data_IF_920923673032
#
_entry.id   IF_920923673032
#
_cell.length_a   1.000
_cell.length_b   1.000
_cell.length_c   1.000
_cell.angle_alpha   90.00
_cell.angle_beta   90.00
_cell.angle_gamma   90.00
#
_symmetry.space_group_name_H-M   'P 1'
#
loop_
_entity.id
_entity.type
_entity.pdbx_description
1 polymer ?
#
# COMPACT_ATOMS: atom_id res chain seq x y z
N UNK A 1 26.52 -16.59 -15.26
CA UNK A 1 26.79 -15.71 -14.24
C UNK A 1 27.11 -14.99 -15.35
N UNK A 2 25.84 -13.71 -15.30
CA UNK A 2 25.96 -12.61 -16.10
C UNK A 2 24.91 -11.39 -15.13
N UNK A 3 25.60 -10.43 -15.02
CA UNK A 3 24.90 -9.21 -14.57
C UNK A 3 24.24 -8.34 -15.77
N UNK A 4 22.92 -7.61 -15.30
CA UNK A 4 22.77 -6.65 -16.26
C UNK A 4 22.82 -5.55 -16.10
N UNK A 5 22.41 -4.37 -16.40
CA UNK A 5 21.89 -3.21 -15.84
C UNK A 5 22.12 -1.87 -17.29
N UNK A 6 20.82 -0.83 -16.60
CA UNK A 6 20.69 0.11 -17.88
C UNK A 6 21.21 1.29 -17.77
N UNK A 7 21.67 1.85 -18.73
CA UNK A 7 22.65 3.02 -18.58
C UNK A 7 21.84 4.10 -19.28
N UNK A 8 21.43 4.91 -18.43
CA UNK A 8 20.43 6.40 -19.05
C UNK A 8 21.16 6.98 -20.05
N UNK A 9 22.36 7.54 -19.45
CA UNK A 9 23.14 8.76 -20.33
C UNK A 9 23.34 7.66 -22.07
N UNK A 10 23.58 6.62 -21.64
CA UNK A 10 23.67 5.54 -23.47
C UNK A 10 22.93 5.21 -23.84
N UNK A 11 21.58 5.18 -23.36
CA UNK A 11 20.44 4.63 -23.12
C UNK A 11 20.78 3.41 -24.13
N UNK A 12 20.70 2.37 -23.24
CA UNK A 12 21.67 0.94 -23.16
C UNK A 12 21.16 0.31 -21.95
N UNK A 13 20.78 -1.19 -22.56
CA UNK A 13 20.93 -2.13 -21.67
C UNK A 13 22.31 -2.65 -21.88
N UNK A 14 23.62 -2.95 -20.78
CA UNK A 14 24.68 -3.77 -20.54
C UNK A 14 24.87 -4.66 -19.78
N UNK A 15 26.00 -5.98 -20.44
CA UNK A 15 25.99 -6.89 -19.55
C UNK A 15 27.56 -7.41 -19.20
N UNK A 16 28.15 -7.80 -17.96
CA UNK A 16 28.96 -8.62 -17.66
C UNK A 16 28.82 -9.70 -17.03
N UNK A 17 30.01 -10.29 -16.70
CA UNK A 17 30.56 -11.22 -15.69
C UNK A 17 30.59 -10.76 -14.22
N UNK A 18 29.49 -11.45 -13.73
CA UNK A 18 28.73 -11.00 -12.50
C UNK A 18 29.90 -10.85 -11.29
N UNK A 19 30.59 -12.12 -11.25
CA UNK A 19 32.10 -11.81 -10.14
C UNK A 19 33.46 -11.61 -10.86
N UNK A 20 33.55 -11.00 -12.11
CA UNK A 20 34.62 -10.37 -12.05
C UNK A 20 34.42 -9.02 -13.07
N UNK A 21 33.20 -8.79 -13.71
CA UNK A 21 33.03 -7.58 -13.99
C UNK A 21 33.73 -7.27 -16.01
N UNK A 22 34.33 -8.72 -16.27
CA UNK A 22 34.97 -8.71 -17.04
C UNK A 22 33.82 -8.77 -18.70
N UNK A 23 34.14 -9.26 -19.91
CA UNK A 23 33.13 -9.17 -20.79
C UNK A 23 32.16 -8.44 -20.91
N UNK A 24 32.10 -6.73 -20.27
CA UNK A 24 31.44 -5.62 -20.76
C UNK A 24 30.87 -5.69 -22.21
N UNK A 25 29.75 -5.90 -22.67
CA UNK A 25 28.96 -5.67 -23.43
C UNK A 25 27.79 -5.08 -23.68
N UNK A 26 27.21 -4.40 -24.95
CA UNK A 26 25.54 -3.88 -24.88
C UNK A 26 24.97 -5.42 -25.35
N UNK A 27 23.42 -5.04 -24.23
CA UNK A 27 22.35 -6.18 -24.65
C UNK A 27 21.73 -5.01 -25.73
N UNK A 28 21.34 -4.22 -25.24
CA UNK A 28 20.38 -3.42 -26.21
C UNK A 28 20.68 -2.45 -26.74
N UNK A 29 20.26 -1.67 -27.63
CA UNK A 29 20.81 -0.75 -28.05
C UNK A 29 18.97 0.53 -28.41
N UNK A 30 19.33 1.78 -28.13
CA UNK A 30 18.34 2.58 -27.81
C UNK A 30 17.33 2.42 -27.23
N UNK A 31 17.20 2.03 -25.86
CA UNK A 31 16.37 2.24 -25.01
C UNK A 31 16.35 3.50 -24.83
N UNK A 32 15.13 3.81 -24.56
CA UNK A 32 14.67 5.56 -24.49
C UNK A 32 14.59 5.47 -22.73
N UNK A 33 15.36 6.58 -22.83
CA UNK A 33 15.28 6.15 -20.80
C UNK A 33 14.95 5.33 -19.96
N UNK A 34 15.95 4.25 -20.12
CA UNK A 34 15.60 3.30 -19.25
C UNK A 34 15.94 4.02 -17.34
N UNK A 35 14.98 3.06 -16.94
CA UNK A 35 14.33 3.31 -15.42
C UNK A 35 15.14 2.30 -14.20
N UNK A 36 14.80 1.12 -15.12
CA UNK A 36 14.81 -0.35 -14.19
C UNK A 36 14.87 -1.26 -15.41
N UNK A 37 15.67 -3.04 -14.90
CA UNK A 37 15.38 -3.55 -15.48
C UNK A 37 14.89 -5.07 -14.96
N UNK A 38 14.75 -5.99 -15.08
CA UNK A 38 15.01 -7.68 -14.49
C UNK A 38 14.49 -8.74 -15.15
N UNK A 39 15.36 -9.47 -14.77
CA UNK A 39 15.47 -11.13 -16.08
C UNK A 39 14.29 -11.55 -15.37
N UNK A 40 12.79 -11.56 -16.32
CA UNK A 40 11.78 -12.48 -16.04
C UNK A 40 12.18 -14.05 -16.42
N UNK A 41 12.51 -14.96 -15.39
CA UNK A 41 13.21 -16.49 -15.65
C UNK A 41 12.30 -17.47 -14.57
N UNK A 42 11.78 -18.56 -14.55
CA UNK A 42 11.11 -19.39 -13.41
C UNK A 42 12.18 -19.49 -12.31
N UNK A 43 13.46 -20.05 -13.01
CA UNK A 43 14.49 -20.05 -12.48
C UNK A 43 14.99 -19.10 -10.94
N UNK A 44 14.41 -17.68 -11.61
CA UNK A 44 14.65 -16.72 -10.55
C UNK A 44 14.01 -16.66 -9.63
N UNK A 45 12.69 -17.58 -9.86
CA UNK A 45 12.21 -17.35 -8.52
C UNK A 45 11.39 -18.49 -8.04
N UNK A 46 12.30 -19.15 -7.26
CA UNK A 46 12.27 -20.81 -6.87
C UNK A 46 10.99 -20.97 -5.65
N UNK A 47 10.50 -21.70 -6.81
CA UNK A 47 9.27 -22.38 -5.84
C UNK A 47 9.77 -22.49 -3.73
N UNK A 48 9.16 -22.60 -3.02
CA UNK A 48 9.19 -22.30 -1.35
C UNK A 48 7.78 -22.71 -1.07
N UNK A 49 8.06 -23.73 0.06
CA UNK A 49 6.99 -23.72 0.96
C UNK A 49 6.11 -22.33 1.76
N UNK A 50 4.56 -21.84 1.12
CA UNK A 50 4.40 -20.67 1.56
C UNK A 50 4.15 -20.98 2.93
N UNK A 51 4.53 -19.66 4.31
CA UNK A 51 4.25 -19.94 5.80
C UNK A 51 3.17 -19.39 5.95
N UNK A 52 2.58 -18.64 4.40
CA UNK A 52 1.23 -18.25 4.68
C UNK A 52 0.01 -19.14 4.10
N UNK A 53 0.49 -20.02 3.63
CA UNK A 53 -0.88 -20.89 3.49
C UNK A 53 -1.67 -21.44 3.94
N UNK A 54 -1.47 -21.27 5.44
CA UNK A 54 -2.33 -22.05 6.29
C UNK A 54 -2.47 -20.53 7.64
N UNK A 55 -2.13 -20.21 7.09
CA UNK A 55 -2.09 -18.49 8.64
C UNK A 55 -3.38 -18.28 8.71
N UNK A 56 -3.95 -17.96 9.93
CA UNK A 56 -5.05 -17.18 10.06
C UNK A 56 -5.44 -15.88 9.95
N UNK A 57 -4.75 -15.04 9.13
CA UNK A 57 -4.73 -13.39 8.51
C UNK A 57 -6.10 -13.85 7.60
N UNK A 58 -6.62 -12.57 8.61
CA UNK A 58 -8.16 -12.15 7.84
C UNK A 58 -7.58 -11.19 6.60
N UNK A 59 -6.12 -10.32 6.43
CA UNK A 59 -6.52 -9.73 5.76
C UNK A 59 -5.29 -9.81 4.87
N UNK A 60 -3.70 -8.97 5.50
CA UNK A 60 -2.42 -9.63 4.49
C UNK A 60 -1.55 -10.32 5.57
N UNK A 61 -1.08 -11.26 4.72
CA UNK A 61 0.18 -12.33 5.39
C UNK A 61 1.05 -12.04 4.61
N UNK A 62 2.45 -11.56 5.07
CA UNK A 62 3.43 -10.99 4.74
C UNK A 62 4.22 -11.78 5.54
N UNK A 63 5.37 -12.53 4.32
CA UNK A 63 6.54 -12.90 4.78
C UNK A 63 7.94 -12.77 6.20
N UNK A 64 8.05 -13.14 6.93
CA UNK A 64 8.82 -12.81 8.33
C UNK A 64 9.67 -13.75 8.43
N UNK A 65 10.86 -13.24 8.44
CA UNK A 65 12.54 -13.86 8.88
C UNK A 65 12.22 -14.77 10.36
N UNK A 66 11.31 -13.93 11.27
CA UNK A 66 10.98 -14.75 12.71
C UNK A 66 9.98 -15.62 12.23
N UNK A 67 9.68 -16.79 13.08
CA UNK A 67 8.69 -17.86 13.73
C UNK A 67 7.60 -17.47 13.78
N UNK A 68 6.66 -17.42 13.13
CA UNK A 68 6.79 -18.96 12.06
C UNK A 68 6.75 -19.01 10.61
N UNK A 69 7.54 -17.47 10.24
CA UNK A 69 7.74 -17.13 8.68
C UNK A 69 7.12 -16.46 8.05
N UNK A 70 5.36 -15.73 8.85
CA UNK A 70 4.83 -14.72 8.60
C UNK A 70 4.59 -14.16 9.86
N UNK A 71 3.71 -13.08 9.55
CA UNK A 71 2.83 -12.09 10.16
C UNK A 71 1.52 -11.36 9.44
N UNK A 72 0.74 -11.63 10.21
CA UNK A 72 -0.40 -10.62 10.05
C UNK A 72 -0.29 -9.33 9.81
N UNK A 73 -0.98 -8.52 8.75
CA UNK A 73 -1.01 -6.91 9.20
C UNK A 73 -2.78 -7.34 8.58
N UNK A 74 -2.91 -5.48 9.06
CA UNK A 74 -3.93 -5.05 8.96
C UNK A 74 -4.10 -3.78 8.03
N UNK A 75 -5.71 -3.76 7.53
CA UNK A 75 -5.79 -2.30 6.33
C UNK A 75 -5.40 -0.97 7.88
N UNK A 76 -5.07 0.38 6.98
CA UNK A 76 -5.10 1.06 7.61
C UNK A 76 -6.61 1.43 8.56
N UNK A 77 -6.68 1.78 9.74
CA UNK A 77 -7.85 2.38 11.02
C UNK A 77 -8.13 0.84 11.42
N UNK A 78 -7.90 -0.02 11.31
CA UNK A 78 -7.70 -1.46 11.81
C UNK A 78 -6.49 -1.87 12.03
N UNK A 79 -6.53 -2.81 13.80
CA UNK A 79 -5.50 -3.27 14.93
C UNK A 79 -5.71 -4.77 14.52
N UNK A 80 -5.29 -5.54 15.01
CA UNK A 80 -4.56 -7.27 15.48
C UNK A 80 -5.77 -7.20 16.32
N UNK A 81 -6.36 -7.74 16.72
CA UNK A 81 -7.18 -8.53 17.59
C UNK A 81 -6.27 -9.19 19.09
N UNK A 82 -5.97 -8.64 19.86
CA UNK A 82 -5.28 -8.99 20.79
C UNK A 82 -6.03 -9.94 22.11
N UNK A 83 -7.51 -10.16 21.74
CA UNK A 83 -8.60 -10.66 22.53
C UNK A 83 -8.38 -12.09 22.43
N UNK A 84 -8.43 -12.74 21.06
CA UNK A 84 -8.29 -13.85 20.60
C UNK A 84 -6.84 -14.89 20.89
N UNK A 85 -5.86 -13.90 21.51
CA UNK A 85 -4.82 -14.94 21.64
C UNK A 85 -5.29 -15.79 23.09
N UNK A 86 -6.61 -15.75 23.50
CA UNK A 86 -7.07 -16.04 24.87
C UNK A 86 -6.75 -17.62 25.12
N UNK A 87 -6.18 -18.37 24.59
CA UNK A 87 -6.10 -19.47 24.45
C UNK A 87 -4.81 -20.25 23.59
N UNK A 88 -3.38 -19.93 24.41
CA UNK A 88 -1.91 -20.89 24.24
C UNK A 88 -1.08 -19.66 23.83
N UNK A 89 -0.03 -19.70 25.04
CA UNK A 89 1.32 -19.48 24.87
C UNK A 89 1.28 -17.90 24.98
N UNK A 90 1.51 -17.16 26.06
CA UNK A 90 2.66 -15.88 26.54
C UNK A 90 4.11 -16.24 25.64
N UNK A 91 4.00 -16.12 24.92
CA UNK A 91 5.89 -15.49 23.83
C UNK A 91 6.12 -14.54 23.26
N UNK A 92 6.76 -13.36 23.69
CA UNK A 92 7.41 -12.53 22.65
C UNK A 92 7.08 -13.06 21.75
N UNK A 93 6.74 -12.63 20.30
CA UNK A 93 6.94 -12.58 18.95
C UNK A 93 6.04 -13.35 17.97
N UNK A 94 5.40 -11.85 17.87
CA UNK A 94 5.29 -12.07 15.59
C UNK A 94 3.95 -12.63 15.27
N UNK A 95 3.28 -13.85 16.52
CA UNK A 95 2.35 -14.32 15.77
C UNK A 95 0.91 -14.27 17.09
N UNK A 96 0.74 -12.69 16.57
CA UNK A 96 -0.97 -12.73 17.26
C UNK A 96 -1.92 -12.63 16.64
N UNK A 97 -3.52 -12.92 17.25
CA UNK A 97 -4.73 -13.54 16.16
C UNK A 97 -5.15 -12.87 15.06
N UNK A 98 -5.23 -13.56 13.97
CA UNK A 98 -5.14 -13.00 12.58
C UNK A 98 -6.55 -11.94 12.17
N UNK A 99 -7.26 -12.08 13.21
CA UNK A 99 -8.33 -10.97 13.18
C UNK A 99 -8.39 -9.83 13.24
N UNK A 100 -8.87 -8.74 12.26
CA UNK A 100 -8.15 -7.54 12.18
C UNK A 100 -9.77 -7.11 12.58
N UNK A 101 -8.84 -5.50 13.19
CA UNK A 101 -10.70 -5.07 14.43
C UNK A 101 -10.87 -3.46 14.62
N UNK A 102 -11.54 -2.69 13.68
CA UNK A 102 -11.49 -1.26 14.16
C UNK A 102 -10.81 -0.68 15.08
N UNK A 103 -9.83 0.44 14.53
CA UNK A 103 -9.61 1.20 15.52
C UNK A 103 -10.25 2.19 16.12
N UNK A 104 -10.22 2.86 17.56
CA UNK A 104 -11.14 3.84 17.51
C UNK A 104 -10.63 4.82 18.01
N UNK A 105 -9.43 5.24 17.34
CA UNK A 105 -8.32 6.57 17.56
C UNK A 105 -8.46 7.68 17.03
N UNK A 106 -8.53 8.82 17.89
CA UNK A 106 -9.72 10.41 16.41
C UNK A 106 -8.83 10.64 16.16
N UNK A 107 -8.83 11.18 14.71
CA UNK A 107 -7.87 11.49 13.73
C UNK A 107 -8.54 12.46 12.76
N UNK A 108 -8.30 13.71 12.35
CA UNK A 108 -8.24 14.61 11.43
C UNK A 108 -7.97 14.06 10.38
N UNK A 109 -9.59 14.21 9.27
CA UNK A 109 -10.10 14.02 7.92
C UNK A 109 -9.43 15.36 7.65
N UNK A 110 -9.26 15.67 6.42
CA UNK A 110 -8.48 16.88 5.76
C UNK A 110 -8.69 16.91 4.28
N UNK A 111 -9.74 17.36 3.56
CA UNK A 111 -9.63 17.16 1.81
C UNK A 111 -8.49 18.75 1.42
N UNK A 112 -7.92 18.08 0.19
CA UNK A 112 -7.02 18.65 -0.32
C UNK A 112 -7.80 18.99 -2.12
N UNK A 113 -7.27 19.52 -2.41
CA UNK A 113 -8.00 19.96 -3.98
C UNK A 113 -7.96 18.59 -4.87
N UNK A 114 -7.12 17.77 -4.70
CA UNK A 114 -7.27 15.94 -5.16
C UNK A 114 -6.82 14.79 -4.53
N UNK A 115 -7.61 15.01 -2.92
CA UNK A 115 -7.37 14.32 -2.00
C UNK A 115 -8.24 14.34 -0.78
N UNK A 116 -8.81 13.48 -0.06
CA UNK A 116 -8.90 13.02 1.46
C UNK A 116 -8.23 12.64 1.99
N UNK A 117 -7.48 12.83 2.87
CA UNK A 117 -6.01 11.80 4.26
C UNK A 117 -6.48 12.57 5.49
N UNK A 118 -5.68 11.27 6.51
CA UNK A 118 -5.96 11.60 8.07
C UNK A 118 -4.56 12.29 8.35
N UNK A 119 -4.47 12.96 9.38
CA UNK A 119 -3.91 13.45 10.25
C UNK A 119 -3.97 13.14 11.82
N UNK A 120 -2.73 12.93 12.32
CA UNK A 120 -2.81 12.72 13.71
C UNK A 120 -3.44 13.90 14.55
N UNK A 121 -3.42 13.85 15.43
CA UNK A 121 -3.94 14.77 16.68
C UNK A 121 -2.86 15.11 17.46
N UNK A 122 -1.72 14.20 17.91
CA UNK A 122 -0.72 14.29 18.47
C UNK A 122 -0.23 15.53 17.95
N UNK A 123 0.55 16.45 18.64
CA UNK A 123 1.33 17.12 17.91
C UNK A 123 2.78 16.62 17.68
N UNK A 124 3.09 17.10 16.68
CA UNK A 124 4.84 16.93 16.14
C UNK A 124 4.48 15.17 15.77
N UNK A 125 3.37 15.07 15.50
CA UNK A 125 3.26 13.13 15.13
C UNK A 125 2.99 13.28 13.83
N UNK A 126 3.82 12.73 12.47
CA UNK A 126 3.07 12.65 11.15
C UNK A 126 2.63 11.23 10.71
N UNK A 127 2.52 10.94 11.67
CA UNK A 127 1.32 9.33 11.61
C UNK A 127 -0.13 9.45 10.50
N UNK A 128 0.12 8.68 9.76
CA UNK A 128 -1.02 8.18 8.42
C UNK A 128 -1.39 6.66 8.56
N UNK A 129 -2.88 6.75 7.93
CA UNK A 129 -3.27 5.40 7.94
C UNK A 129 -4.14 5.13 9.11
N UNK A 130 -4.99 5.82 9.56
CA UNK A 130 -6.18 5.99 10.42
C UNK A 130 -7.30 5.57 9.03
N UNK A 131 -7.40 5.72 8.05
CA UNK A 131 -8.31 5.69 7.16
C UNK A 131 -7.55 5.71 5.92
N UNK A 132 -8.27 4.87 4.77
CA UNK A 132 -7.77 4.45 3.42
C UNK A 132 -7.83 6.21 2.81
N UNK A 133 -7.17 6.33 2.31
CA UNK A 133 -7.06 7.75 0.85
C UNK A 133 -8.17 8.25 0.27
N UNK A 134 -8.66 9.16 0.16
CA UNK A 134 -9.55 9.23 -0.88
C UNK A 134 -8.64 9.89 -2.34
N UNK A 135 -8.23 9.27 -3.17
CA UNK A 135 -7.47 9.45 -4.52
C UNK A 135 -7.96 10.08 -5.44
N UNK A 136 -7.58 11.05 -6.60
CA UNK A 136 -8.06 11.17 -8.07
C UNK A 136 -9.24 11.78 -7.61
N UNK A 137 -9.69 12.86 -6.71
CA UNK A 137 -10.39 13.79 -6.02
C UNK A 137 -10.22 15.23 -7.39
N UNK A 138 -11.31 15.50 -8.53
CA UNK A 138 -11.20 16.88 -9.06
C UNK A 138 -11.42 18.08 -8.43
N UNK A 139 -10.66 18.98 -8.14
CA UNK A 139 -10.90 20.21 -7.26
C UNK A 139 -12.41 20.30 -6.25
N UNK A 140 -11.67 19.05 -5.26
CA UNK A 140 -12.85 18.94 -3.85
C UNK A 140 -12.65 20.20 -3.25
N UNK A 141 -14.16 20.45 -3.16
CA UNK A 141 -14.53 21.80 -2.39
C UNK A 141 -15.18 21.35 -1.00
N UNK A 142 -15.67 20.76 -0.61
CA UNK A 142 -16.23 19.88 0.88
C UNK A 142 -16.77 18.76 1.02
N UNK A 143 -16.63 18.27 2.14
CA UNK A 143 -16.75 17.04 2.20
C UNK A 143 -17.28 16.26 4.01
N UNK A 144 -18.41 15.58 4.09
CA UNK A 144 -18.67 14.91 5.87
C UNK A 144 -18.58 13.35 5.25
N UNK A 145 -18.41 12.90 6.74
CA UNK A 145 -18.23 11.21 6.65
C UNK A 145 -19.87 10.82 7.81
N UNK A 146 -20.18 9.54 7.35
CA UNK A 146 -20.96 8.84 8.14
C UNK A 146 -19.88 7.41 9.05
N UNK A 147 -19.94 8.10 10.10
CA UNK A 147 -18.93 6.78 11.25
C UNK A 147 -20.05 5.04 10.80
N UNK A 148 -20.73 5.28 11.34
CA UNK A 148 -21.84 4.33 11.79
C UNK A 148 -22.49 3.37 9.98
N UNK A 149 -22.41 4.33 8.88
CA UNK A 149 -22.46 3.43 7.83
C UNK A 149 -21.42 2.89 6.77
N UNK A 150 -20.32 4.03 7.69
CA UNK A 150 -19.03 3.52 6.77
C UNK A 150 -18.73 4.26 5.64
N UNK A 151 -19.39 5.48 5.20
CA UNK A 151 -19.12 6.02 4.25
C UNK A 151 -18.37 7.47 4.15
N UNK A 152 -18.06 8.02 3.34
CA UNK A 152 -17.64 9.49 3.35
C UNK A 152 -18.23 9.83 1.63
N UNK A 153 -18.84 10.94 1.43
CA UNK A 153 -19.47 12.24 0.64
C UNK A 153 -18.34 13.27 0.76
N UNK A 154 -18.35 13.81 -0.46
CA UNK A 154 -17.26 14.41 -0.82
C UNK A 154 -18.06 14.88 -2.12
N UNK A 155 -17.90 16.80 -2.22
CA UNK A 155 -17.93 17.24 -3.57
C UNK A 155 -16.94 17.81 -4.31
N UNK A 156 -17.28 17.61 -5.70
CA UNK A 156 -16.08 18.30 -6.55
C UNK A 156 -16.86 19.62 -7.50
N UNK A 157 -16.59 20.52 -7.46
CA UNK A 157 -16.81 21.62 -8.12
C UNK A 157 -16.40 21.36 -9.79
N UNK A 158 -16.91 22.05 -10.46
CA UNK A 158 -16.44 22.07 -12.29
C UNK A 158 -15.32 23.18 -11.77
N UNK A 159 -14.38 23.14 -12.73
CA UNK A 159 -13.03 24.27 -12.94
C UNK A 159 -13.36 25.63 -13.09
N UNK A 160 -14.63 25.96 -13.97
CA UNK A 160 -15.86 26.97 -14.31
C UNK A 160 -16.27 27.87 -13.86
N UNK A 161 -16.98 26.60 -12.55
CA UNK A 161 -18.09 26.73 -12.25
C UNK A 161 -18.33 27.03 -10.61
N UNK A 162 -18.09 27.92 -10.28
CA UNK A 162 -18.38 27.61 -8.56
C UNK A 162 -19.08 27.25 -7.79
N UNK A 163 -20.48 27.13 -8.60
CA UNK A 163 -21.82 27.10 -7.54
C UNK A 163 -22.39 25.78 -8.25
N UNK A 164 -22.10 25.21 -9.47
CA UNK A 164 -22.37 23.58 -9.93
C UNK A 164 -21.09 22.60 -9.31
N UNK A 165 -21.71 21.77 -8.41
CA UNK A 165 -20.88 20.93 -7.87
C UNK A 165 -21.23 19.32 -8.39
N UNK A 166 -21.21 18.20 -7.84
CA UNK A 166 -21.16 16.66 -8.23
C UNK A 166 -21.16 16.48 -6.80
N UNK A 167 -21.81 15.58 -6.24
CA UNK A 167 -21.88 14.64 -5.20
C UNK A 167 -21.51 13.27 -5.64
N UNK A 168 -20.12 13.12 -4.51
CA UNK A 168 -19.52 11.64 -4.91
C UNK A 168 -19.39 10.56 -3.40
N UNK A 169 -19.95 9.42 -2.97
CA UNK A 169 -20.12 8.79 -2.12
C UNK A 169 -19.04 7.32 -2.44
N UNK A 170 -18.24 7.19 -1.39
CA UNK A 170 -17.08 6.02 -0.81
C UNK A 170 -17.05 5.03 0.18
N UNK A 171 -16.82 3.90 0.34
CA UNK A 171 -16.63 3.78 1.39
C UNK A 171 -15.36 3.93 2.13
N UNK A 172 -15.47 4.10 3.03
CA UNK A 172 -14.27 4.32 4.29
C UNK A 172 -13.38 3.12 4.48
N UNK A 173 -13.45 2.23 3.67
CA UNK A 173 -12.56 0.85 3.25
C UNK A 173 -11.85 1.11 2.04
N UNK A 174 -12.31 2.14 0.96
CA UNK A 174 -12.08 2.21 -0.31
C UNK A 174 -13.07 1.50 -1.36
N UNK A 175 -12.94 1.58 -2.37
CA UNK A 175 -13.41 0.73 -3.14
C UNK A 175 -14.16 1.85 -4.21
N UNK A 176 -15.27 1.20 -4.95
CA UNK A 176 -16.28 1.93 -6.01
C UNK A 176 -16.99 3.10 -5.55
N UNK A 177 -17.14 4.53 -6.45
CA UNK A 177 -17.02 5.36 -5.80
C UNK A 177 -18.42 5.59 -6.59
N UNK A 178 -19.48 6.19 -6.33
CA UNK A 178 -20.84 6.77 -6.50
C UNK A 178 -21.05 7.95 -6.37
N UNK A 179 -21.76 8.24 -7.90
CA UNK A 179 -21.93 9.95 -8.59
C UNK A 179 -23.56 9.75 -8.09
N UNK A 180 -23.85 10.47 -7.49
CA UNK A 180 -25.19 11.71 -7.42
C UNK A 180 -25.40 13.00 -8.40
#
# INVERSE_FOLDING_TARGET
DTLYWTDRQLNRVLSCHKFRGSNQTVVSHLVSQPLGIHINHPLLQPESANPCAKAPCSHLCLLSPKSPGYTCKCPPGYGQDRTSSSNGTVGGGGGGGGRCIPIDTPYLMVMKTTQIIDLSLTPNEKSVGFFTPIIGIENGYDFDYDKQQGYTYYIQLRDDDKENGTLYKVSLLGGNQTKF
#
